data_IF_303680025596
#
_entry.id   IF_303680025596
#
_cell.length_a   1.000
_cell.length_b   1.000
_cell.length_c   1.000
_cell.angle_alpha   90.00
_cell.angle_beta   90.00
_cell.angle_gamma   90.00
#
_symmetry.space_group_name_H-M   'P 1'
#
loop_
_entity.id
_entity.type
_entity.pdbx_description
1 polymer ?
#
# COMPACT_ATOMS: atom_id res chain seq x y z
N UNK A 1 9.09 5.05 -3.27
CA UNK A 1 8.02 6.57 -2.87
C UNK A 1 7.51 6.84 -1.80
N UNK A 2 8.10 7.88 -1.00
CA UNK A 2 6.73 7.93 0.33
C UNK A 2 5.78 8.91 -0.74
N UNK A 3 4.30 8.44 -0.62
CA UNK A 3 3.12 9.14 -0.67
C UNK A 3 3.30 10.57 -0.38
N UNK A 4 2.73 11.21 -0.89
CA UNK A 4 2.71 12.92 -0.34
C UNK A 4 0.75 12.91 0.74
N UNK A 5 1.25 11.88 1.32
CA UNK A 5 -0.41 11.87 2.19
C UNK A 5 0.38 11.22 3.83
N UNK A 6 0.04 11.80 4.85
CA UNK A 6 0.20 11.54 6.52
C UNK A 6 0.04 10.18 6.96
N UNK A 7 0.70 9.28 6.25
CA UNK A 7 0.69 7.25 6.61
C UNK A 7 0.93 7.51 7.90
N UNK A 8 0.40 6.39 8.83
CA UNK A 8 0.90 5.93 9.97
C UNK A 8 1.74 5.10 10.09
N UNK A 9 2.90 4.85 10.70
CA UNK A 9 4.57 4.39 10.63
C UNK A 9 4.36 2.95 10.69
N UNK A 10 2.91 2.65 11.41
CA UNK A 10 2.72 0.85 11.40
C UNK A 10 2.06 0.67 9.71
N UNK A 11 0.83 1.31 9.04
CA UNK A 11 0.44 1.03 7.90
C UNK A 11 1.76 0.93 6.76
N UNK A 12 2.93 2.06 7.23
CA UNK A 12 4.03 2.13 6.20
C UNK A 12 4.69 0.88 6.16
N UNK A 13 4.92 0.40 7.59
CA UNK A 13 5.88 -0.85 7.80
C UNK A 13 5.10 -1.95 7.12
N UNK A 14 3.95 -2.47 7.06
CA UNK A 14 3.09 -3.08 6.34
C UNK A 14 3.40 -3.15 4.79
N UNK A 15 3.19 -2.27 4.44
CA UNK A 15 3.13 -1.84 3.03
C UNK A 15 5.17 -1.93 2.21
N UNK A 16 5.75 -1.95 3.37
CA UNK A 16 6.98 -2.03 2.96
C UNK A 16 6.94 -3.82 3.47
N UNK A 17 6.56 -4.44 4.36
CA UNK A 17 6.82 -6.11 4.26
C UNK A 17 6.13 -6.35 3.19
N UNK A 18 4.89 -5.85 2.96
CA UNK A 18 4.24 -6.56 1.67
C UNK A 18 4.91 -6.53 0.10
N UNK A 19 5.53 -5.73 0.01
CA UNK A 19 6.04 -5.15 -1.18
C UNK A 19 7.76 -6.02 -1.33
N UNK A 20 8.59 -6.23 0.22
CA UNK A 20 9.61 -7.39 -0.11
C UNK A 20 9.02 -8.73 -0.46
N UNK A 21 7.89 -9.49 -0.06
CA UNK A 21 7.54 -10.65 -0.08
C UNK A 21 7.22 -10.87 -1.50
N UNK A 22 6.92 -9.66 -2.47
CA UNK A 22 6.38 -9.43 -3.70
C UNK A 22 7.36 -9.35 -4.93
N UNK A 23 8.49 -8.59 -4.34
CA UNK A 23 9.27 -8.39 -5.20
C UNK A 23 8.69 -6.98 -6.18
N UNK A 24 8.24 -6.43 -5.17
CA UNK A 24 7.35 -5.03 -5.57
C UNK A 24 8.27 -4.11 -5.04
N UNK A 25 8.39 -2.53 -6.13
CA UNK A 25 9.21 -1.51 -5.61
C UNK A 25 7.89 -0.79 -4.10
N UNK A 26 8.50 -0.32 -3.37
CA UNK A 26 7.59 0.38 -2.60
C UNK A 26 6.14 1.04 -3.41
N UNK A 27 6.23 1.88 -4.33
CA UNK A 27 4.83 2.66 -5.04
C UNK A 27 4.16 2.07 -5.84
N UNK A 28 4.65 0.83 -6.31
CA UNK A 28 3.71 -0.61 -6.56
C UNK A 28 3.43 -0.95 -5.74
N UNK A 29 3.73 -1.46 -4.81
CA UNK A 29 3.17 -1.89 -3.50
C UNK A 29 1.82 -1.01 -2.81
N UNK A 30 1.93 0.30 -2.84
CA UNK A 30 1.23 1.54 -2.50
C UNK A 30 -0.14 1.32 -3.36
N UNK A 31 0.06 1.34 -4.92
CA UNK A 31 -0.78 1.00 -5.85
C UNK A 31 -1.54 -0.05 -5.65
N UNK A 32 -1.29 -0.57 -5.27
CA UNK A 32 -1.72 -2.24 -5.24
C UNK A 32 -2.93 -2.38 -3.60
N UNK A 33 -2.20 -2.29 -2.81
CA UNK A 33 -2.94 -2.09 -1.62
C UNK A 33 -4.15 -1.13 -1.53
N UNK A 34 -3.49 0.32 -1.88
CA UNK A 34 -5.02 0.92 -1.80
C UNK A 34 -5.81 1.02 -3.52
N UNK A 35 -5.30 0.31 -4.15
CA UNK A 35 -6.50 -0.10 -5.41
C UNK A 35 -7.26 -0.93 -4.75
N UNK A 36 -6.90 -2.38 -4.13
CA UNK A 36 -7.34 -3.10 -3.81
C UNK A 36 -8.26 -2.78 -2.69
N UNK A 37 -7.63 -2.06 -1.52
CA UNK A 37 -8.71 -1.91 -0.70
C UNK A 37 -10.08 -0.54 -0.92
N UNK A 38 -9.62 0.02 -2.14
CA UNK A 38 -10.86 1.37 -2.74
C UNK A 38 -11.95 0.12 -3.62
N UNK A 39 -11.17 -0.76 -4.37
CA UNK A 39 -12.15 -1.63 -4.73
C UNK A 39 -13.10 -2.47 -4.29
N UNK A 40 -12.29 -2.77 -2.85
CA UNK A 40 -13.27 -3.49 -1.70
C UNK A 40 -14.36 -2.80 -1.21
N UNK A 41 -14.57 -1.21 -0.67
CA UNK A 41 -14.99 -0.06 -0.67
C UNK A 41 -16.14 0.56 -1.76
N UNK A 42 -16.06 0.39 -2.57
CA UNK A 42 -16.55 0.53 -3.73
C UNK A 42 -18.24 -0.51 -3.99
N UNK A 43 -17.12 -1.95 -3.33
CA UNK A 43 -18.53 -2.82 -3.63
C UNK A 43 -19.20 -3.35 -2.86
N UNK A 44 -19.81 -1.84 -1.60
CA UNK A 44 -20.11 -2.39 -0.35
C UNK A 44 -21.48 -1.61 -0.59
#
# INVERSE_FOLDING_TARGET
MRPNIDIDWAIHGRIKDYAEANDLTLSEAYTEVLGAGLDTLETQ
#
